data_IF_902231010262
#
_entry.id   IF_902231010262
#
_cell.length_a   1.000
_cell.length_b   1.000
_cell.length_c   1.000
_cell.angle_alpha   90.00
_cell.angle_beta   90.00
_cell.angle_gamma   90.00
#
_symmetry.space_group_name_H-M   'P 1'
#
loop_
_entity.id
_entity.type
_entity.pdbx_description
1 polymer ?
#
# COMPACT_ATOMS: atom_id res chain seq x y z
N UNK A 1 21.86 17.92 13.39
CA UNK A 1 21.95 18.23 12.04
C UNK A 1 21.58 17.47 10.87
N UNK A 2 22.18 15.99 11.09
CA UNK A 2 21.54 15.30 10.00
C UNK A 2 20.31 14.75 9.86
N UNK A 3 19.60 14.86 11.21
CA UNK A 3 17.70 14.32 10.97
C UNK A 3 17.31 15.01 10.00
N UNK A 4 17.66 16.75 9.87
CA UNK A 4 16.82 17.58 9.88
C UNK A 4 17.02 18.00 8.18
N UNK A 5 18.63 17.23 7.80
CA UNK A 5 18.37 17.10 6.10
C UNK A 5 17.84 16.56 5.37
N UNK A 6 17.54 14.99 6.19
CA UNK A 6 16.80 14.11 5.93
C UNK A 6 15.10 14.31 5.63
N UNK A 7 14.21 14.86 7.07
CA UNK A 7 13.11 14.90 6.72
C UNK A 7 12.84 16.83 5.50
N UNK A 8 13.76 17.38 5.39
CA UNK A 8 13.41 18.13 4.48
C UNK A 8 13.82 17.77 2.79
N UNK A 9 14.74 16.85 2.71
CA UNK A 9 14.64 16.30 1.36
C UNK A 9 13.49 15.22 1.07
N UNK A 10 13.00 15.11 1.99
CA UNK A 10 11.53 14.29 2.02
C UNK A 10 10.52 14.81 1.85
N UNK A 11 10.54 16.36 2.69
CA UNK A 11 9.55 17.34 1.96
C UNK A 11 9.64 17.89 0.71
N UNK A 12 10.75 18.12 -0.04
CA UNK A 12 10.78 18.78 -1.56
C UNK A 12 10.24 17.81 -2.27
N UNK A 13 10.51 16.59 -1.97
CA UNK A 13 9.88 15.26 -2.71
C UNK A 13 8.06 15.15 -2.78
N UNK A 14 7.66 16.13 -2.26
CA UNK A 14 6.35 15.94 -2.35
C UNK A 14 5.50 17.64 -2.27
N UNK A 15 5.94 18.38 -2.90
CA UNK A 15 5.68 19.12 -3.96
C UNK A 15 5.87 19.46 -5.21
N UNK A 16 5.81 18.35 -6.08
CA UNK A 16 6.35 18.25 -7.49
C UNK A 16 4.81 18.22 -7.81
N UNK A 17 3.90 19.64 -8.77
CA UNK A 17 3.02 19.51 -9.33
C UNK A 17 3.01 19.15 -10.12
N UNK A 18 2.15 17.96 -10.76
CA UNK A 18 2.60 16.94 -12.18
C UNK A 18 1.96 17.64 -12.78
N UNK A 19 2.24 18.71 -14.15
CA UNK A 19 1.27 18.97 -15.52
C UNK A 19 0.64 18.22 -16.35
N UNK A 20 -0.54 18.61 -16.27
CA UNK A 20 -1.51 17.48 -17.21
C UNK A 20 -1.99 18.62 -18.14
N UNK A 21 -2.11 17.57 -19.25
CA UNK A 21 -2.52 18.55 -20.73
C UNK A 21 -3.96 18.62 -21.00
N UNK A 22 -4.06 20.02 -21.79
CA UNK A 22 -5.36 20.41 -22.82
C UNK A 22 -6.59 20.73 -22.61
N UNK A 23 -6.75 20.51 -21.26
CA UNK A 23 -8.30 20.83 -20.89
C UNK A 23 -9.08 22.41 -19.95
N UNK A 24 -9.82 23.32 -20.14
CA UNK A 24 -9.62 24.35 -18.99
C UNK A 24 -10.21 23.37 -18.06
N UNK A 25 -9.01 23.16 -16.94
CA UNK A 25 -9.01 23.02 -15.51
C UNK A 25 -9.84 23.82 -14.86
N UNK A 26 -10.93 23.44 -14.42
CA UNK A 26 -11.27 24.72 -13.04
C UNK A 26 -11.40 24.02 -11.90
N UNK A 27 -10.95 24.82 -10.88
CA UNK A 27 -10.85 24.21 -9.53
C UNK A 27 -12.17 25.19 -8.76
N UNK A 28 -13.16 24.20 -8.77
CA UNK A 28 -14.22 24.90 -7.73
C UNK A 28 -14.63 24.30 -6.65
N UNK A 29 -15.18 24.64 -5.62
CA UNK A 29 -15.76 24.11 -4.82
C UNK A 29 -16.92 23.43 -4.82
N UNK A 30 -17.22 22.53 -3.93
CA UNK A 30 -18.20 21.57 -3.89
C UNK A 30 -19.42 22.04 -4.38
N UNK A 31 -19.62 23.20 -3.77
CA UNK A 31 -20.99 23.81 -4.32
C UNK A 31 -21.26 24.39 -5.23
N UNK A 32 -20.08 25.12 -6.04
CA UNK A 32 -20.03 25.61 -7.32
C UNK A 32 -20.49 24.50 -8.60
N UNK A 33 -19.65 22.93 -8.04
CA UNK A 33 -19.67 22.14 -8.58
C UNK A 33 -20.75 21.61 -8.60
N UNK A 34 -21.72 21.51 -7.37
CA UNK A 34 -23.11 21.17 -7.80
C UNK A 34 -24.28 22.28 -8.37
N UNK A 35 -24.02 23.31 -8.36
CA UNK A 35 -24.69 24.14 -9.50
C UNK A 35 -24.32 24.24 -10.65
N UNK A 36 -23.37 23.94 -11.09
CA UNK A 36 -22.75 23.80 -12.42
C UNK A 36 -23.54 22.31 -12.85
N UNK A 37 -23.52 21.35 -12.08
CA UNK A 37 -24.01 20.21 -12.76
C UNK A 37 -25.33 20.47 -12.96
N UNK A 38 -25.74 21.05 -12.11
CA UNK A 38 -27.73 21.67 -11.89
C UNK A 38 -28.08 22.32 -13.04
N UNK A 39 -27.06 23.17 -13.35
CA UNK A 39 -26.85 24.06 -14.79
C UNK A 39 -27.36 23.01 -15.63
N UNK A 40 -26.28 22.39 -15.95
CA UNK A 40 -26.15 20.99 -17.26
C UNK A 40 -27.04 20.56 -17.04
N UNK A 41 -28.19 19.87 -16.03
CA UNK A 41 -29.01 19.20 -16.07
C UNK A 41 -30.09 19.91 -15.02
N UNK A 42 -30.83 20.77 -16.16
CA UNK A 42 -31.83 21.89 -15.61
C UNK A 42 -33.19 21.34 -15.50
N UNK A 43 -33.73 20.15 -15.72
CA UNK A 43 -35.12 19.17 -15.44
C UNK A 43 -34.96 17.88 -15.67
N UNK A 44 -33.71 17.33 -14.16
CA UNK A 44 -34.17 15.85 -14.31
C UNK A 44 -35.51 15.77 -13.20
N UNK A 45 -36.21 14.87 -14.53
CA UNK A 45 -37.33 13.87 -13.80
C UNK A 45 -36.22 12.82 -13.73
N UNK A 46 -37.14 11.85 -12.08
CA UNK A 46 -36.28 10.34 -11.93
C UNK A 46 -36.91 9.15 -12.86
N UNK A 47 -37.41 10.00 -14.07
CA UNK A 47 -38.03 8.60 -15.31
C UNK A 47 -36.71 8.66 -16.19
N UNK A 48 -35.79 9.89 -16.33
CA UNK A 48 -35.30 10.47 -17.34
C UNK A 48 -33.74 10.46 -16.71
N UNK A 49 -33.59 9.71 -16.01
CA UNK A 49 -31.79 9.43 -14.94
C UNK A 49 -31.77 8.36 -14.58
N UNK A 50 -30.57 7.55 -15.14
CA UNK A 50 -29.86 6.25 -15.09
C UNK A 50 -28.45 7.16 -13.84
N UNK A 51 -28.45 6.34 -13.27
CA UNK A 51 -27.16 6.03 -12.22
C UNK A 51 -26.35 4.91 -12.11
N UNK A 52 -25.43 5.02 -13.40
CA UNK A 52 -24.55 3.85 -13.48
C UNK A 52 -23.20 3.61 -12.44
N UNK A 53 -23.00 2.65 -11.71
CA UNK A 53 -21.85 2.36 -10.63
C UNK A 53 -20.81 1.70 -11.05
N UNK A 54 -19.64 1.94 -11.33
CA UNK A 54 -18.57 1.20 -11.97
C UNK A 54 -18.58 -0.09 -11.36
N UNK A 55 -18.59 -1.38 -11.69
CA UNK A 55 -18.33 -2.23 -10.93
C UNK A 55 -16.68 -2.46 -10.29
N UNK A 56 -15.78 -1.45 -10.33
CA UNK A 56 -14.32 -1.74 -10.14
C UNK A 56 -14.30 -0.71 -9.07
N UNK A 57 -15.34 -0.03 -8.55
CA UNK A 57 -15.13 1.27 -7.77
C UNK A 57 -14.44 0.50 -6.36
N UNK A 58 -13.84 1.38 -5.58
CA UNK A 58 -13.08 0.97 -4.39
C UNK A 58 -14.53 0.58 -3.28
N UNK A 59 -14.61 -0.19 -2.31
CA UNK A 59 -15.25 0.21 -1.12
C UNK A 59 -15.83 1.39 -0.72
N UNK A 60 -14.41 2.44 -0.35
CA UNK A 60 -14.79 4.05 0.11
C UNK A 60 -15.38 4.58 -0.87
N UNK A 61 -14.65 4.49 -2.11
CA UNK A 61 -15.82 5.43 -3.34
C UNK A 61 -17.72 4.94 -3.32
N UNK A 62 -17.93 3.75 -2.91
CA UNK A 62 -19.07 3.38 -3.73
C UNK A 62 -19.53 3.56 -1.95
N UNK A 63 -19.20 3.78 -0.77
CA UNK A 63 -19.68 4.11 0.25
C UNK A 63 -19.59 5.86 0.42
N UNK A 64 -18.63 6.80 -0.13
CA UNK A 64 -18.50 8.11 -0.68
C UNK A 64 -19.66 8.50 -1.19
N UNK A 65 -19.93 7.55 -2.83
CA UNK A 65 -21.28 8.10 -3.56
C UNK A 65 -22.56 7.56 -2.73
N UNK A 66 -22.59 6.63 -2.08
CA UNK A 66 -23.76 6.41 -1.63
C UNK A 66 -24.13 7.35 -0.51
N UNK A 67 -23.17 7.96 0.02
CA UNK A 67 -23.58 9.21 1.05
C UNK A 67 -24.14 10.46 0.13
N UNK A 68 -23.13 10.53 -0.77
CA UNK A 68 -23.71 11.75 -1.61
C UNK A 68 -24.88 11.39 -2.34
N UNK A 69 -25.44 10.66 -2.86
CA UNK A 69 -27.02 9.95 -2.99
C UNK A 69 -28.00 10.57 -1.78
N UNK A 70 -27.47 10.43 -1.16
CA UNK A 70 -28.88 10.32 0.34
C UNK A 70 -28.56 11.96 0.58
N UNK A 71 -27.86 12.65 0.35
CA UNK A 71 -27.87 14.04 0.58
C UNK A 71 -28.53 15.06 -0.59
N UNK A 72 -28.84 14.59 -1.82
CA UNK A 72 -29.22 14.86 -2.75
C UNK A 72 -30.97 14.44 -2.84
N UNK A 73 -32.14 14.99 -2.65
CA UNK A 73 -32.85 14.58 -2.32
C UNK A 73 -33.76 13.85 -3.82
N UNK A 74 -33.54 14.53 -4.51
CA UNK A 74 -34.23 14.58 -6.13
C UNK A 74 -33.27 13.07 -6.79
N UNK A 75 -32.21 12.41 -6.48
CA UNK A 75 -31.52 11.33 -6.68
C UNK A 75 -31.87 10.06 -5.52
N UNK A 76 -32.56 10.49 -4.52
CA UNK A 76 -32.41 9.53 -3.36
C UNK A 76 -33.15 7.71 -3.67
N UNK A 77 -33.90 8.37 -4.28
CA UNK A 77 -34.78 6.64 -4.77
C UNK A 77 -34.20 5.85 -6.05
N UNK A 78 -33.53 6.82 -6.68
CA UNK A 78 -32.80 6.00 -8.15
C UNK A 78 -32.00 4.79 -7.77
N UNK A 79 -32.20 3.49 -7.95
CA UNK A 79 -31.37 2.63 -8.39
C UNK A 79 -30.17 2.42 -8.95
N UNK A 80 -29.01 2.45 -7.96
CA UNK A 80 -27.74 2.49 -8.84
C UNK A 80 -27.64 0.93 -9.58
N UNK A 81 -27.72 1.27 -10.64
CA UNK A 81 -27.35 0.24 -11.52
C UNK A 81 -26.02 0.08 -12.13
N UNK A 82 -25.32 -1.62 -11.89
CA UNK A 82 -23.98 -1.67 -12.51
C UNK A 82 -23.80 -1.56 -13.73
N UNK A 83 -22.52 -1.17 -13.91
CA UNK A 83 -21.93 -0.87 -15.55
C UNK A 83 -22.06 -2.34 -16.21
N UNK A 84 -21.56 -3.39 -15.52
CA UNK A 84 -21.53 -4.74 -16.35
C UNK A 84 -22.68 -5.29 -16.45
N UNK A 85 -23.98 -4.52 -16.22
CA UNK A 85 -25.48 -5.10 -16.84
C UNK A 85 -25.96 -3.73 -17.67
N UNK A 86 -24.59 -3.56 -18.43
CA UNK A 86 -25.21 -2.95 -19.76
C UNK A 86 -24.39 -2.67 -21.11
N UNK A 87 -24.70 -3.55 -21.75
CA UNK A 87 -23.66 -3.73 -22.93
C UNK A 87 -23.43 -3.33 -23.55
N UNK A 88 -24.17 -1.65 -23.93
CA UNK A 88 -24.16 -1.26 -25.30
C UNK A 88 -24.93 0.42 -24.83
N UNK A 89 -24.69 2.05 -24.51
CA UNK A 89 -25.24 3.20 -24.07
C UNK A 89 -26.52 3.32 -25.24
N UNK A 90 -26.85 2.85 -26.24
CA UNK A 90 -27.50 3.30 -27.13
C UNK A 90 -28.85 2.58 -26.53
N UNK A 91 -28.97 1.08 -26.07
CA UNK A 91 -30.07 0.68 -25.36
C UNK A 91 -30.48 1.29 -24.36
N UNK A 92 -30.15 2.62 -23.87
CA UNK A 92 -30.56 3.11 -23.01
C UNK A 92 -31.24 4.50 -23.86
N UNK A 93 -32.52 4.80 -23.60
CA UNK A 93 -33.61 5.23 -23.93
C UNK A 93 -33.08 6.54 -23.07
N UNK A 94 -32.60 6.75 -21.87
CA UNK A 94 -32.93 7.80 -20.87
C UNK A 94 -32.13 9.67 -21.39
N UNK A 95 -32.68 10.30 -21.23
CA UNK A 95 -31.96 11.36 -21.71
C UNK A 95 -30.57 11.93 -21.24
N UNK A 96 -30.59 11.72 -19.61
CA UNK A 96 -29.44 11.46 -18.76
C UNK A 96 -28.51 10.77 -17.89
N UNK A 97 -27.37 10.49 -18.30
CA UNK A 97 -26.64 9.42 -17.51
C UNK A 97 -25.42 9.99 -16.78
N UNK A 98 -25.83 9.56 -15.67
CA UNK A 98 -24.80 9.73 -14.55
C UNK A 98 -23.62 8.47 -14.57
N UNK A 99 -22.11 8.39 -14.95
CA UNK A 99 -21.48 7.20 -14.21
C UNK A 99 -20.64 7.56 -13.18
N UNK A 100 -20.78 6.80 -12.27
CA UNK A 100 -19.79 6.90 -11.06
C UNK A 100 -18.58 5.95 -11.36
N UNK A 101 -17.53 6.44 -10.94
CA UNK A 101 -16.21 6.17 -12.02
C UNK A 101 -15.66 6.65 -12.73
N UNK A 102 -14.47 6.67 -13.11
CA UNK A 102 -13.39 6.95 -14.10
C UNK A 102 -13.48 5.62 -15.47
N UNK A 103 -12.57 6.09 -16.01
CA UNK A 103 -11.86 4.98 -17.21
C UNK A 103 -11.30 3.86 -16.62
N UNK A 104 -10.69 3.99 -15.27
CA UNK A 104 -10.19 2.55 -14.31
C UNK A 104 -11.25 2.30 -13.89
N UNK A 105 -12.41 2.24 -13.41
CA UNK A 105 -13.18 1.62 -12.37
C UNK A 105 -14.66 1.75 -12.75
N UNK A 106 -15.29 2.18 -13.67
CA UNK A 106 -16.16 1.94 -14.99
C UNK A 106 -15.99 1.65 -16.19
N UNK A 107 -16.22 0.64 -16.80
CA UNK A 107 -16.06 -0.14 -17.87
C UNK A 107 -16.69 1.10 -19.30
N UNK A 108 -18.54 1.34 -18.46
CA UNK A 108 -18.52 1.91 -19.76
C UNK A 108 -18.03 3.58 -20.03
N UNK A 109 -17.88 4.01 -18.73
CA UNK A 109 -17.07 5.54 -18.77
C UNK A 109 -15.63 5.12 -19.82
N UNK A 110 -14.73 3.93 -19.57
CA UNK A 110 -13.48 3.90 -20.46
C UNK A 110 -14.06 3.49 -21.83
N UNK A 111 -15.41 3.13 -22.25
CA UNK A 111 -15.41 2.90 -23.64
C UNK A 111 -16.32 4.35 -24.05
N UNK A 112 -17.02 5.13 -23.58
CA UNK A 112 -17.30 6.46 -23.30
C UNK A 112 -16.55 7.74 -23.89
N UNK A 113 -14.95 6.95 -22.95
CA UNK A 113 -14.25 8.70 -22.61
C UNK A 113 -13.79 9.39 -24.18
N UNK A 114 -13.89 8.51 -25.04
CA UNK A 114 -12.95 8.99 -26.51
C UNK A 114 -14.17 9.32 -27.56
N UNK A 115 -15.57 8.86 -26.94
CA UNK A 115 -16.88 9.89 -28.01
C UNK A 115 -17.14 10.60 -27.22
N UNK A 116 -17.53 10.87 -26.02
CA UNK A 116 -17.94 12.04 -25.70
C UNK A 116 -17.17 13.38 -26.08
N UNK A 117 -18.06 14.63 -26.25
CA UNK A 117 -17.64 15.63 -26.23
C UNK A 117 -17.68 15.83 -25.15
N UNK A 118 -16.10 16.39 -24.30
CA UNK A 118 -16.29 17.03 -22.55
C UNK A 118 -16.78 18.33 -23.09
N UNK A 119 -17.44 18.92 -22.46
CA UNK A 119 -17.89 20.61 -22.48
C UNK A 119 -16.82 20.97 -21.38
N UNK A 120 -16.66 20.53 -20.32
CA UNK A 120 -16.32 20.90 -19.12
C UNK A 120 -15.77 19.77 -17.81
N UNK A 121 -14.21 20.14 -17.50
CA UNK A 121 -13.49 19.29 -16.49
C UNK A 121 -13.57 20.10 -15.27
N UNK A 122 -14.69 19.52 -13.89
CA UNK A 122 -14.48 20.27 -12.63
C UNK A 122 -13.85 19.52 -11.94
N UNK A 123 -12.87 20.04 -11.18
CA UNK A 123 -11.66 19.90 -9.68
C UNK A 123 -12.20 19.96 -8.66
N UNK A 124 -13.55 19.72 -7.91
CA UNK A 124 -13.88 20.07 -6.74
C UNK A 124 -13.44 18.78 -5.60
N UNK A 125 -12.60 19.11 -5.05
CA UNK A 125 -11.74 17.64 -3.60
C UNK A 125 -12.80 17.29 -3.35
N UNK A 126 -13.20 16.29 -2.91
CA UNK A 126 -12.02 14.98 -3.63
C UNK A 126 -12.57 14.25 -5.07
N UNK A 127 -13.47 14.95 -5.64
CA UNK A 127 -14.14 14.95 -6.96
C UNK A 127 -13.99 15.71 -7.89
N UNK A 128 -13.46 14.26 -9.02
CA UNK A 128 -13.61 15.18 -10.48
C UNK A 128 -14.70 14.96 -11.14
N UNK A 129 -15.52 15.88 -11.71
CA UNK A 129 -16.63 16.04 -12.77
C UNK A 129 -16.31 16.26 -14.32
N UNK A 130 -16.91 15.41 -14.65
CA UNK A 130 -16.79 15.91 -16.39
C UNK A 130 -18.02 15.75 -16.99
N UNK A 131 -18.34 17.06 -17.43
CA UNK A 131 -19.88 17.18 -18.09
C UNK A 131 -19.30 17.08 -19.77
N UNK A 132 -20.45 16.42 -20.62
CA UNK A 132 -20.17 15.90 -21.80
C UNK A 132 -20.89 15.71 -22.40
N UNK A 133 -21.46 15.85 -23.99
CA UNK A 133 -22.39 15.33 -24.45
C UNK A 133 -22.23 14.18 -25.65
N UNK A 134 -22.99 13.13 -25.91
CA UNK A 134 -22.94 12.25 -26.77
C UNK A 134 -23.28 12.96 -28.20
N UNK A 135 -22.24 12.89 -29.42
CA UNK A 135 -22.78 13.43 -30.48
C UNK A 135 -23.82 13.52 -31.27
N UNK A 136 -23.98 12.11 -31.22
CA UNK A 136 -25.38 11.99 -31.79
C UNK A 136 -26.65 11.51 -31.34
N UNK A 137 -26.82 11.73 -29.93
CA UNK A 137 -28.10 11.05 -29.32
C UNK A 137 -28.45 11.98 -28.71
N UNK A 138 -27.82 13.47 -28.25
CA UNK A 138 -28.27 14.45 -27.37
C UNK A 138 -28.40 14.42 -26.03
N UNK A 139 -27.50 13.00 -25.15
CA UNK A 139 -27.52 12.39 -23.96
C UNK A 139 -26.49 13.12 -22.98
N UNK A 140 -26.66 13.72 -22.03
CA UNK A 140 -25.77 14.40 -21.40
C UNK A 140 -25.52 13.61 -20.64
N UNK A 141 -24.25 13.96 -20.47
CA UNK A 141 -23.37 12.59 -19.29
C UNK A 141 -22.69 13.01 -18.57
N UNK A 142 -23.03 12.99 -17.49
CA UNK A 142 -21.92 13.26 -16.47
C UNK A 142 -21.03 12.43 -15.42
N UNK A 143 -20.02 12.50 -15.63
CA UNK A 143 -18.63 11.14 -14.99
C UNK A 143 -18.07 12.07 -13.67
N UNK A 144 -18.36 11.36 -12.32
CA UNK A 144 -18.35 11.60 -11.30
C UNK A 144 -17.19 10.62 -10.75
N UNK A 145 -15.91 10.90 -10.28
CA UNK A 145 -14.69 10.21 -10.18
C UNK A 145 -13.98 10.85 -8.86
N UNK A 146 -13.62 9.75 -8.29
CA UNK A 146 -12.50 10.73 -7.27
C UNK A 146 -11.26 10.71 -7.97
N UNK A 147 -10.00 12.29 -6.85
CA UNK A 147 -9.19 12.26 -7.27
C UNK A 147 -8.78 11.31 -7.25
N UNK A 148 -8.85 10.00 -6.12
CA UNK A 148 -8.05 9.09 -5.83
C UNK A 148 -7.35 7.93 -7.14
N UNK A 149 -8.67 7.75 -7.74
CA UNK A 149 -9.02 6.69 -8.98
C UNK A 149 -7.77 7.41 -9.91
N UNK A 150 -7.74 8.85 -10.35
CA UNK A 150 -6.76 9.32 -11.41
C UNK A 150 -5.65 9.53 -10.84
N UNK A 151 -5.12 9.81 -9.48
CA UNK A 151 -3.46 9.73 -8.94
C UNK A 151 -3.20 8.57 -8.35
N UNK A 152 -4.34 7.31 -7.74
CA UNK A 152 -3.30 6.69 -7.08
C UNK A 152 -3.44 5.25 -8.15
N UNK A 153 -2.07 4.16 -8.30
CA UNK A 153 -2.19 3.20 -8.79
C UNK A 153 -2.91 1.96 -8.45
N UNK A 154 -3.33 1.39 -9.44
CA UNK A 154 -3.45 0.15 -8.96
C UNK A 154 -2.85 -0.89 -8.58
N UNK A 155 -3.38 -2.07 -7.91
CA UNK A 155 -2.75 -3.30 -7.70
C UNK A 155 -2.79 -4.19 -8.69
N UNK A 156 -1.61 -4.11 -9.71
CA UNK A 156 -1.18 -4.58 -10.92
C UNK A 156 -1.05 -6.45 -10.61
N UNK A 157 -0.23 -6.83 -9.15
CA UNK A 157 -0.06 -8.08 -8.81
C UNK A 157 -1.19 -8.92 -8.96
N UNK A 158 -2.06 -8.77 -8.50
CA UNK A 158 -3.16 -9.37 -8.53
C UNK A 158 -3.77 -9.94 -10.19
N UNK A 159 -3.95 -9.07 -10.69
CA UNK A 159 -4.16 -9.69 -12.05
C UNK A 159 -2.67 -10.61 -12.99
N UNK A 160 -1.68 -9.87 -12.87
CA UNK A 160 -0.39 -10.98 -12.72
C UNK A 160 -0.08 -12.31 -12.35
N UNK A 161 -0.95 -12.22 -11.20
CA UNK A 161 -0.65 -14.02 -10.30
C UNK A 161 -0.69 -14.70 -10.79
N UNK A 162 -0.51 -15.97 -10.86
CA UNK A 162 -0.62 -17.39 -11.57
C UNK A 162 -1.66 -17.84 -10.30
N UNK A 163 -2.31 -17.53 -9.53
CA UNK A 163 -3.73 -17.58 -8.69
C UNK A 163 -4.81 -17.21 -9.36
N UNK A 164 -4.66 -16.11 -10.02
CA UNK A 164 -6.13 -15.13 -10.45
C UNK A 164 -7.06 -16.20 -11.08
N UNK A 165 -6.50 -16.46 -12.48
CA UNK A 165 -7.37 -17.75 -13.26
C UNK A 165 -7.91 -18.63 -12.47
N UNK A 166 -7.55 -18.84 -11.30
CA UNK A 166 -8.22 -20.30 -10.78
C UNK A 166 -9.32 -19.58 -9.37
N UNK A 167 -8.58 -19.02 -9.04
CA UNK A 167 -9.58 -18.11 -7.41
C UNK A 167 -9.88 -16.39 -8.11
N UNK A 168 -9.85 -15.91 -9.27
CA UNK A 168 -10.50 -14.64 -9.09
C UNK A 168 -9.52 -13.39 -8.32
N UNK A 169 -10.07 -12.12 -9.08
CA UNK A 169 -8.91 -11.18 -7.98
C UNK A 169 -9.35 -10.61 -6.63
N UNK A 170 -10.65 -11.35 -6.33
CA UNK A 170 -11.09 -11.05 -4.81
C UNK A 170 -10.52 -11.90 -3.99
N UNK A 171 -10.01 -13.02 -4.50
CA UNK A 171 -9.68 -14.29 -3.65
C UNK A 171 -8.08 -14.28 -3.10
N UNK A 172 -7.57 -13.55 -4.28
CA UNK A 172 -6.22 -14.04 -5.09
C UNK A 172 -4.95 -13.55 -3.93
N UNK A 173 -5.33 -12.07 -3.60
CA UNK A 173 -4.63 -11.95 -2.33
C UNK A 173 -4.44 -12.78 -1.12
N UNK A 174 -5.56 -12.91 -0.73
CA UNK A 174 -5.76 -13.86 0.69
C UNK A 174 -5.08 -15.24 0.42
N UNK A 175 -5.08 -15.70 -0.40
CA UNK A 175 -4.33 -17.15 -0.78
C UNK A 175 -2.94 -17.01 -1.01
N UNK A 176 -3.04 -15.56 -1.71
CA UNK A 176 -0.96 -15.85 -1.60
C UNK A 176 -0.70 -15.39 0.08
N UNK A 177 -1.21 -14.79 0.92
CA UNK A 177 -0.77 -14.63 2.11
C UNK A 177 -0.92 -15.89 2.63
N UNK A 178 -2.04 -16.44 2.63
CA UNK A 178 -2.35 -17.93 3.37
C UNK A 178 -1.14 -18.45 2.61
N UNK A 179 -0.91 -19.03 1.54
CA UNK A 179 0.51 -19.52 1.31
C UNK A 179 1.80 -18.95 1.74
N UNK A 180 2.47 -18.07 1.71
CA UNK A 180 3.38 -17.58 2.15
C UNK A 180 3.45 -17.60 3.43
N UNK A 181 2.70 -17.73 4.62
CA UNK A 181 2.49 -18.10 5.87
C UNK A 181 2.52 -19.38 6.07
N UNK A 182 2.10 -20.34 5.68
CA UNK A 182 2.20 -22.05 4.87
C UNK A 182 3.66 -22.22 5.20
N UNK A 183 4.43 -21.52 3.93
CA UNK A 183 5.67 -21.36 3.19
C UNK A 183 6.72 -20.99 4.33
N UNK A 184 6.36 -19.95 5.06
CA UNK A 184 6.79 -19.41 6.37
C UNK A 184 7.07 -20.80 7.41
N UNK A 185 5.78 -20.95 8.31
CA UNK A 185 5.84 -22.17 8.90
C UNK A 185 6.36 -23.38 8.40
N UNK A 186 6.86 -23.67 7.08
CA UNK A 186 7.17 -24.91 6.58
C UNK A 186 8.66 -24.72 6.51
N UNK A 187 9.38 -23.79 6.53
CA UNK A 187 10.24 -22.93 6.74
C UNK A 187 11.40 -22.88 8.19
N UNK A 188 10.41 -22.65 8.78
CA UNK A 188 10.40 -22.96 10.51
C UNK A 188 10.77 -24.20 10.81
N UNK A 189 10.11 -25.09 10.53
CA UNK A 189 10.62 -26.44 10.92
C UNK A 189 11.42 -27.24 10.45
N UNK A 190 11.34 -26.87 8.86
CA UNK A 190 12.59 -27.52 8.39
C UNK A 190 13.97 -26.71 8.30
N UNK A 191 13.97 -25.51 8.40
CA UNK A 191 15.29 -25.07 8.92
C UNK A 191 16.35 -25.28 10.42
N UNK A 192 15.44 -25.83 10.98
CA UNK A 192 16.27 -26.60 12.25
C UNK A 192 16.68 -27.89 11.89
N UNK A 193 16.03 -29.08 10.93
CA UNK A 193 16.95 -30.17 10.53
C UNK A 193 17.73 -29.79 9.19
N UNK A 194 17.82 -28.96 8.85
CA UNK A 194 18.48 -28.35 7.40
C UNK A 194 20.13 -27.68 8.19
N UNK A 195 20.01 -26.69 9.04
CA UNK A 195 21.26 -26.81 10.28
C UNK A 195 22.13 -27.68 10.76
N UNK A 196 21.07 -28.31 11.43
CA UNK A 196 21.60 -29.73 11.79
C UNK A 196 22.37 -31.15 10.65
N UNK A 197 21.52 -31.27 9.94
CA UNK A 197 22.20 -31.84 9.18
C UNK A 197 23.68 -31.08 8.38
N UNK A 198 23.08 -29.37 7.90
CA UNK A 198 24.56 -29.08 7.52
C UNK A 198 25.45 -28.91 8.38
N UNK A 199 25.21 -28.98 9.74
CA UNK A 199 26.16 -29.01 10.93
C UNK A 199 26.67 -30.49 10.76
N UNK A 200 26.05 -31.60 10.33
CA UNK A 200 27.17 -32.85 10.67
C UNK A 200 27.64 -32.80 9.33
N UNK A 201 26.97 -32.55 8.14
CA UNK A 201 28.19 -32.68 6.85
C UNK A 201 29.43 -31.64 6.96
N UNK A 202 29.74 -30.72 7.39
CA UNK A 202 30.23 -29.35 7.57
C UNK A 202 31.54 -29.58 8.66
N UNK A 203 32.71 -29.86 8.04
CA UNK A 203 33.57 -30.33 9.43
C UNK A 203 33.24 -29.76 10.36
N UNK A 204 33.87 -30.04 11.82
CA UNK A 204 33.65 -29.89 12.89
C UNK A 204 34.47 -28.22 13.14
N UNK A 205 35.99 -28.24 12.10
CA UNK A 205 36.86 -27.24 11.91
C UNK A 205 35.82 -25.86 11.64
N UNK A 206 34.88 -25.99 10.62
CA UNK A 206 34.49 -24.90 9.95
C UNK A 206 33.11 -24.21 10.98
N UNK A 207 33.00 -25.19 11.46
CA UNK A 207 31.82 -24.75 12.49
C UNK A 207 32.31 -24.41 13.82
N UNK A 208 33.48 -24.66 14.21
CA UNK A 208 34.35 -23.74 15.39
C UNK A 208 34.65 -22.63 14.81
N UNK A 209 35.75 -22.31 13.65
CA UNK A 209 35.79 -21.21 13.44
C UNK A 209 35.08 -20.18 13.34
N UNK A 210 33.49 -20.67 12.39
CA UNK A 210 32.47 -19.70 12.72
C UNK A 210 32.07 -19.33 13.94
N UNK A 211 31.54 -19.75 14.62
CA UNK A 211 31.51 -20.23 16.44
C UNK A 211 32.46 -18.93 16.80
N UNK A 212 33.48 -19.48 16.87
CA UNK A 212 34.89 -18.85 17.45
C UNK A 212 34.93 -17.34 16.71
N UNK A 213 34.57 -16.95 15.75
CA UNK A 213 34.46 -15.70 14.96
C UNK A 213 33.42 -15.23 15.45
N UNK A 214 31.97 -15.97 15.54
CA UNK A 214 30.89 -15.46 16.12
C UNK A 214 31.40 -14.81 17.55
N UNK A 215 31.85 -15.89 18.64
CA UNK A 215 32.09 -15.12 19.78
C UNK A 215 33.36 -14.44 20.35
N UNK A 216 34.22 -14.28 19.56
CA UNK A 216 35.12 -13.31 19.41
C UNK A 216 34.43 -11.93 18.95
N UNK A 217 33.82 -11.73 17.84
CA UNK A 217 33.14 -10.43 17.24
C UNK A 217 32.32 -10.34 18.55
N UNK A 218 31.45 -10.71 18.73
CA UNK A 218 30.29 -10.72 19.99
C UNK A 218 31.03 -9.62 21.31
N UNK A 219 32.60 -10.13 21.65
CA UNK A 219 33.66 -9.43 22.18
C UNK A 219 34.44 -8.03 22.00
N UNK A 220 34.38 -8.21 20.66
CA UNK A 220 35.17 -7.10 20.28
C UNK A 220 34.64 -5.44 19.70
N UNK A 221 33.10 -5.44 19.89
CA UNK A 221 32.85 -4.24 19.30
C UNK A 221 31.54 -3.87 20.52
N UNK A 222 32.44 -3.30 21.48
CA UNK A 222 31.89 -2.18 22.82
C UNK A 222 32.38 -1.22 22.57
N UNK A 223 32.89 -0.81 21.64
CA UNK A 223 33.61 0.55 20.94
C UNK A 223 32.23 1.83 20.63
N UNK A 224 31.49 1.85 21.90
CA UNK A 224 30.09 3.38 21.78
C UNK A 224 30.61 4.38 20.70
N UNK A 225 31.34 4.72 19.98
CA UNK A 225 31.94 5.68 18.88
C UNK A 225 31.04 5.04 17.77
N UNK A 226 30.81 4.04 16.73
CA UNK A 226 30.59 3.77 15.35
C UNK A 226 28.39 3.67 15.86
N UNK A 227 28.41 4.68 15.59
CA UNK A 227 26.72 4.82 15.26
C UNK A 227 26.88 4.12 13.72
N UNK A 228 27.16 3.54 13.14
CA UNK A 228 26.78 3.19 11.83
C UNK A 228 27.86 1.57 11.93
N UNK A 229 27.25 0.96 11.82
CA UNK A 229 28.08 -0.49 11.38
C UNK A 229 27.66 -0.87 9.88
N UNK A 230 28.79 -0.70 9.08
CA UNK A 230 28.65 -0.74 7.49
C UNK A 230 27.74 -2.19 7.08
N UNK A 231 27.72 -3.11 7.73
CA UNK A 231 27.19 -4.71 7.75
C UNK A 231 25.75 -4.13 7.80
N UNK A 232 25.26 -3.50 8.54
CA UNK A 232 23.77 -3.69 9.13
C UNK A 232 23.26 -2.30 8.00
N UNK A 233 24.17 -1.47 7.46
CA UNK A 233 24.01 -0.30 6.39
C UNK A 233 23.51 -1.41 5.23
N UNK A 234 24.13 -2.54 4.54
CA UNK A 234 24.08 -3.28 3.66
C UNK A 234 23.01 -4.23 3.82
N UNK A 235 22.78 -4.37 5.08
CA UNK A 235 21.37 -5.40 5.28
C UNK A 235 20.00 -4.46 4.90
N UNK A 236 20.41 -3.61 5.56
CA UNK A 236 19.07 -2.00 5.30
C UNK A 236 19.45 -1.79 3.87
N UNK A 237 19.95 -1.76 3.10
CA UNK A 237 19.95 -1.21 1.74
C UNK A 237 19.44 -2.58 0.93
N UNK A 238 20.09 -4.05 0.98
CA UNK A 238 19.89 -5.03 0.35
C UNK A 238 17.93 -5.27 0.46
N UNK A 239 17.66 -5.38 1.71
CA UNK A 239 16.19 -4.75 2.01
C UNK A 239 15.48 -4.50 1.61
N UNK A 240 15.84 -2.89 1.43
CA UNK A 240 15.26 -2.00 0.56
C UNK A 240 15.04 -2.42 -1.08
N UNK A 241 16.15 -2.75 -1.56
CA UNK A 241 16.19 -3.39 -3.05
C UNK A 241 15.23 -4.39 -3.24
N UNK A 242 15.42 -5.49 -2.08
CA UNK A 242 14.20 -6.26 -2.36
C UNK A 242 13.27 -5.53 -2.71
N UNK A 243 12.67 -5.70 -1.37
CA UNK A 243 11.32 -5.12 -1.22
C UNK A 243 10.86 -3.50 -2.40
N UNK A 244 11.62 -3.19 -3.05
CA UNK A 244 11.30 -2.28 -4.21
C UNK A 244 11.18 -2.49 -5.65
N UNK A 245 11.65 -4.15 -5.36
CA UNK A 245 11.36 -4.48 -6.76
C UNK A 245 9.85 -5.19 -6.79
N UNK A 246 9.81 -5.62 -5.07
CA UNK A 246 8.40 -6.46 -5.40
C UNK A 246 7.29 -5.10 -5.27
N UNK A 247 7.43 -4.02 -4.92
CA UNK A 247 6.31 -2.91 -4.97
C UNK A 247 6.30 -2.56 -6.28
N UNK A 248 7.22 -2.55 -7.16
CA UNK A 248 7.35 -1.75 -8.36
C UNK A 248 6.76 -2.59 -8.86
N UNK A 249 6.67 -4.35 -9.30
CA UNK A 249 6.04 -5.24 -9.67
C UNK A 249 4.81 -4.99 -9.22
N UNK A 250 4.19 -4.87 -8.17
CA UNK A 250 2.97 -4.82 -7.59
C UNK A 250 2.28 -3.45 -8.37
N UNK A 251 2.84 -2.39 -8.35
CA UNK A 251 2.19 -1.08 -9.30
C UNK A 251 2.79 -0.75 -10.63
N UNK A 252 3.62 -1.25 -11.31
CA UNK A 252 3.81 -0.68 -12.89
C UNK A 252 2.36 -1.36 -13.41
N UNK A 253 2.43 -0.46 -14.29
CA UNK A 253 1.14 -1.15 -15.63
C UNK A 253 1.99 -1.75 -16.55
N UNK A 254 3.28 -1.15 -17.05
CA UNK A 254 3.85 -1.76 -17.95
C UNK A 254 5.40 -2.07 -17.80
N UNK A 255 5.97 -3.07 -18.09
CA UNK A 255 7.35 -3.27 -18.34
C UNK A 255 8.38 -2.16 -18.68
N UNK A 256 8.02 -1.46 -18.92
CA UNK A 256 8.59 -0.13 -19.55
C UNK A 256 9.04 0.61 -18.33
N UNK A 257 7.91 0.93 -17.57
CA UNK A 257 7.69 1.77 -16.28
C UNK A 257 8.45 1.08 -15.24
N UNK A 258 8.68 -0.31 -14.93
CA UNK A 258 9.18 -0.57 -14.18
C UNK A 258 10.38 0.12 -13.53
N UNK A 259 11.19 0.07 -13.87
CA UNK A 259 12.81 1.09 -13.74
C UNK A 259 12.74 2.21 -13.04
N UNK A 260 11.20 3.28 -13.56
CA UNK A 260 11.12 4.35 -13.19
C UNK A 260 10.51 3.81 -11.52
N UNK A 261 9.67 2.81 -11.55
CA UNK A 261 9.02 2.74 -10.11
C UNK A 261 9.64 2.13 -8.97
N UNK A 262 10.49 1.31 -10.03
CA UNK A 262 11.92 0.60 -9.18
C UNK A 262 12.61 1.90 -8.36
N UNK A 263 13.45 2.88 -8.92
CA UNK A 263 13.91 4.13 -8.55
C UNK A 263 13.07 4.74 -7.32
N UNK A 264 12.01 4.83 -7.66
CA UNK A 264 10.79 5.86 -6.76
C UNK A 264 10.62 5.27 -5.61
N UNK A 265 10.29 3.69 -5.52
CA UNK A 265 9.99 2.57 -4.16
C UNK A 265 11.45 3.10 -3.70
N UNK A 266 12.75 2.79 -4.05
CA UNK A 266 14.24 2.23 -3.68
C UNK A 266 14.07 3.70 -2.71
N UNK A 267 13.82 5.11 -3.32
CA UNK A 267 13.75 6.20 -1.92
C UNK A 267 12.86 6.07 -1.24
N UNK A 268 11.58 5.82 -1.42
CA UNK A 268 10.57 5.76 -0.07
C UNK A 268 11.00 4.71 0.35
N UNK A 269 10.82 3.32 0.16
CA UNK A 269 11.66 2.43 1.25
C UNK A 269 12.34 2.22 1.65
N UNK A 270 13.82 2.95 1.07
CA UNK A 270 14.64 3.05 1.83
C UNK A 270 15.17 3.88 2.87
N UNK A 271 14.18 5.26 2.53
CA UNK A 271 14.00 6.35 4.07
C UNK A 271 13.04 5.77 4.60
N UNK A 272 12.17 4.99 4.47
CA UNK A 272 11.21 4.66 5.92
C UNK A 272 12.05 2.97 6.50
N UNK A 273 12.87 2.55 5.66
CA UNK A 273 13.68 1.27 6.35
C UNK A 273 14.31 1.98 6.94
N UNK A 274 15.65 3.39 6.72
CA UNK A 274 16.63 3.99 7.44
C UNK A 274 15.70 4.59 8.28
N UNK A 275 14.54 5.24 8.75
CA UNK A 275 13.90 5.79 9.69
C UNK A 275 13.49 4.79 10.67
N UNK A 276 13.39 3.56 10.37
CA UNK A 276 12.96 2.66 11.43
C UNK A 276 14.34 2.20 12.43
N UNK A 277 15.16 1.79 11.28
CA UNK A 277 16.39 1.72 11.95
C UNK A 277 17.30 2.44 12.75
N UNK A 278 16.91 3.81 12.32
CA UNK A 278 17.54 4.67 13.13
C UNK A 278 16.67 5.19 13.99
N UNK A 279 15.98 4.80 14.34
CA UNK A 279 14.94 4.58 15.35
C UNK A 279 15.05 3.35 16.70
N UNK A 280 15.38 2.07 16.05
CA UNK A 280 15.99 1.51 16.57
C UNK A 280 17.04 1.68 17.29
N UNK A 281 17.73 2.05 16.61
CA UNK A 281 19.27 2.03 17.45
C UNK A 281 19.50 3.00 18.01
N UNK A 282 18.72 4.43 18.41
CA UNK A 282 18.58 5.15 18.91
C UNK A 282 17.92 4.52 20.24
N UNK A 283 16.86 3.63 20.26
CA UNK A 283 16.06 3.14 21.26
C UNK A 283 17.58 2.10 22.32
N UNK A 284 17.88 1.14 21.35
CA UNK A 284 18.58 0.25 21.67
C UNK A 284 19.76 1.07 22.21
N UNK A 285 20.57 1.95 21.87
CA UNK A 285 21.43 2.79 22.99
C UNK A 285 21.13 3.49 23.93
N UNK A 286 20.28 4.40 24.09
CA UNK A 286 19.58 4.88 25.40
C UNK A 286 18.81 3.62 26.19
N UNK A 287 18.36 2.00 25.88
CA UNK A 287 17.77 1.49 26.59
C UNK A 287 19.41 0.18 27.34
N UNK A 288 20.68 0.67 26.70
CA UNK A 288 21.72 -0.24 26.83
C UNK A 288 21.43 -1.97 26.28
N UNK A 289 20.26 -1.48 24.98
CA UNK A 289 20.03 -2.73 24.00
C UNK A 289 21.18 -2.99 22.78
N UNK A 290 22.05 -4.82 23.09
CA UNK A 290 22.95 -4.88 21.91
C UNK A 290 21.81 -6.09 21.05
N UNK A 291 21.91 -5.26 19.75
CA UNK A 291 21.02 -5.76 18.54
C UNK A 291 22.29 -5.91 17.09
N UNK A 292 22.04 -6.82 16.15
CA UNK A 292 22.41 -6.86 15.42
C UNK A 292 21.15 -6.89 14.39
N UNK A 293 21.20 -5.88 13.27
CA UNK A 293 20.11 -5.63 11.98
C UNK A 293 20.96 -6.72 10.79
N UNK A 294 20.33 -8.18 10.59
CA UNK A 294 20.77 -9.21 9.74
C UNK A 294 20.30 -9.52 8.20
N UNK A 295 20.66 -9.32 6.70
CA UNK A 295 19.67 -9.84 5.70
C UNK A 295 19.15 -11.26 5.95
N UNK A 296 18.39 -11.47 5.75
CA UNK A 296 17.78 -12.50 5.76
C UNK A 296 16.93 -13.20 3.90
N UNK A 297 18.11 -14.27 3.56
CA UNK A 297 18.11 -14.32 2.10
C UNK A 297 16.99 -14.96 1.84
N UNK A 298 16.84 -15.85 3.04
CA UNK A 298 15.09 -17.20 2.77
C UNK A 298 14.26 -15.97 2.66
N UNK A 299 14.22 -15.16 3.71
CA UNK A 299 12.84 -13.79 3.90
C UNK A 299 12.82 -12.82 2.75
N UNK A 300 13.86 -12.54 1.65
CA UNK A 300 13.36 -12.05 0.85
C UNK A 300 12.82 -12.60 -0.62
N UNK A 301 13.98 -13.84 -0.29
CA UNK A 301 13.20 -14.69 -1.38
C UNK A 301 11.75 -15.09 -1.83
N UNK A 302 11.17 -15.19 -0.11
CA UNK A 302 9.43 -15.20 0.17
C UNK A 302 8.90 -14.09 -0.64
N UNK A 303 9.71 -12.90 0.02
CA UNK A 303 9.11 -11.31 -0.50
C UNK A 303 8.60 -11.46 -2.06
N UNK A 304 9.82 -11.88 -2.95
CA UNK A 304 9.23 -11.53 -4.12
C UNK A 304 8.63 -12.80 -4.77
N UNK A 305 8.71 -14.15 -3.91
CA UNK A 305 7.31 -15.00 -4.26
C UNK A 305 6.12 -14.82 -4.03
N UNK A 306 5.89 -14.40 -2.81
CA UNK A 306 4.71 -13.41 -2.46
C UNK A 306 3.91 -12.73 -2.97
N UNK A 307 4.74 -11.79 -3.36
CA UNK A 307 4.44 -10.80 -4.48
C UNK A 307 4.34 -11.26 -6.09
N UNK A 308 4.92 -12.18 -6.04
CA UNK A 308 4.42 -13.09 -7.50
C UNK A 308 3.16 -13.75 -7.48
N UNK A 309 2.93 -13.82 -6.38
CA UNK A 309 1.38 -15.15 -5.83
C UNK A 309 0.71 -14.12 -5.73
N UNK A 310 0.94 -12.19 -6.10
CA UNK A 310 -0.18 -11.51 -5.79
C UNK A 310 -0.52 -10.71 -4.43
N UNK A 311 0.75 -11.30 -3.99
CA UNK A 311 0.48 -10.22 -2.25
C UNK A 311 2.02 -10.06 -1.62
N UNK A 312 2.55 -8.80 -1.32
CA UNK A 312 3.98 -8.79 -0.88
C UNK A 312 3.83 -9.33 0.71
N UNK A 313 4.03 -10.24 0.95
CA UNK A 313 4.10 -10.44 2.68
C UNK A 313 5.47 -11.50 2.66
N UNK A 314 6.67 -11.16 3.77
CA UNK A 314 7.80 -11.71 4.32
C UNK A 314 8.98 -10.39 4.60
N UNK A 315 10.04 -10.48 5.69
CA UNK A 315 10.44 -10.31 5.71
C UNK A 315 11.99 -10.56 5.18
N UNK A 316 12.70 -9.33 4.58
CA UNK A 316 13.86 -9.16 3.88
C UNK A 316 15.28 -9.69 5.40
N UNK A 317 14.67 -8.76 5.97
CA UNK A 317 15.79 -8.79 7.28
C UNK A 317 15.10 -9.02 8.57
N UNK A 318 15.95 -9.40 9.16
CA UNK A 318 15.62 -9.48 10.91
C UNK A 318 16.30 -8.75 11.91
N UNK A 319 16.32 -8.90 13.40
CA UNK A 319 16.69 -8.18 14.46
C UNK A 319 17.79 -9.32 15.44
N UNK A 320 18.61 -9.57 15.39
CA UNK A 320 19.17 -11.01 16.33
C UNK A 320 19.12 -9.59 17.90
N UNK A 321 18.78 -10.08 18.82
CA UNK A 321 19.09 -10.25 19.92
C UNK A 321 19.84 -11.02 21.13
N UNK A 322 20.28 -10.58 21.98
CA UNK A 322 20.27 -11.56 22.71
C UNK A 322 19.44 -12.10 23.96
N UNK A 323 19.53 -13.04 24.57
CA UNK A 323 18.57 -13.95 25.52
C UNK A 323 17.79 -12.91 26.47
N UNK A 324 19.05 -12.46 27.36
CA UNK A 324 18.64 -11.63 28.88
C UNK A 324 18.25 -10.26 28.36
N UNK A 325 18.06 -10.26 27.03
CA UNK A 325 17.79 -8.32 26.77
C UNK A 325 15.91 -8.47 26.05
N UNK A 326 15.47 -9.62 25.68
CA UNK A 326 14.14 -10.09 25.11
C UNK A 326 13.42 -9.31 25.43
N UNK A 327 12.97 -8.87 26.50
CA UNK A 327 11.64 -8.11 27.11
C UNK A 327 12.52 -6.39 27.18
N UNK A 328 13.33 -5.70 27.31
CA UNK A 328 13.52 -4.79 26.98
C UNK A 328 13.30 -4.21 25.53
N UNK A 329 13.91 -5.16 24.50
CA UNK A 329 13.80 -5.51 23.19
C UNK A 329 12.26 -5.16 22.97
N UNK A 330 11.66 -5.88 23.40
CA UNK A 330 10.06 -6.09 22.96
C UNK A 330 9.23 -4.79 23.38
N UNK A 331 9.85 -4.23 24.33
CA UNK A 331 9.38 -2.60 24.56
C UNK A 331 9.97 -1.94 23.53
N UNK A 332 11.24 -1.75 23.03
CA UNK A 332 11.64 -0.73 22.33
C UNK A 332 10.94 -0.81 20.79
N UNK A 333 10.99 -2.41 20.45
CA UNK A 333 9.87 -2.06 18.87
C UNK A 333 8.61 -2.00 19.17
N UNK A 334 7.98 -1.97 20.10
CA UNK A 334 6.34 -1.93 20.30
C UNK A 334 6.57 0.03 20.12
N UNK A 335 7.28 0.15 20.60
CA UNK A 335 7.67 1.84 20.46
C UNK A 335 7.50 2.27 19.25
N UNK A 336 8.91 1.96 18.57
CA UNK A 336 8.86 1.80 17.22
C UNK A 336 7.46 1.96 16.58
N UNK A 337 6.90 0.76 16.99
CA UNK A 337 6.08 0.39 15.61
C UNK A 337 4.50 1.34 16.15
N UNK A 338 4.50 2.03 17.04
CA UNK A 338 3.61 2.95 17.53
C UNK A 338 3.55 4.25 16.84
N UNK A 339 4.92 4.61 16.78
CA UNK A 339 5.26 5.57 15.82
C UNK A 339 5.21 6.16 14.20
N UNK A 340 5.36 4.14 13.85
CA UNK A 340 5.12 3.84 12.27
C UNK A 340 3.84 3.86 12.27
N UNK A 341 2.73 3.53 13.04
CA UNK A 341 1.94 3.26 12.76
C UNK A 341 0.90 4.67 12.75
N UNK A 342 1.53 5.38 13.67
CA UNK A 342 1.01 6.77 13.71
C UNK A 342 1.08 7.70 12.42
N UNK A 343 2.48 7.22 11.96
CA UNK A 343 3.16 7.98 11.00
C UNK A 343 2.35 7.47 9.70
N UNK A 344 1.36 6.07 9.70
CA UNK A 344 0.70 5.55 8.18
C UNK A 344 -0.40 6.70 8.33
N UNK A 345 -0.90 6.50 9.53
CA UNK A 345 -2.33 7.05 9.62
C UNK A 345 -2.58 8.33 9.36
N UNK A 346 -1.22 9.37 9.72
CA UNK A 346 -1.15 11.06 9.09
C UNK A 346 -1.28 10.60 7.60
N UNK A 347 -0.22 10.08 6.83
CA UNK A 347 -0.20 9.77 5.97
C UNK A 347 -1.03 9.69 4.68
N UNK A 348 -1.94 8.25 5.47
CA UNK A 348 -2.83 7.96 4.82
C UNK A 348 -4.16 9.20 5.01
N UNK A 349 -4.28 9.87 5.73
CA UNK A 349 -5.06 10.79 5.93
C UNK A 349 -5.19 12.10 5.05
N UNK A 350 -3.47 12.68 5.01
CA UNK A 350 -2.99 13.64 3.55
C UNK A 350 -3.56 12.64 2.78
N UNK A 351 -3.56 11.44 1.92
CA UNK A 351 -3.82 10.53 1.09
C UNK A 351 -5.22 11.04 0.64
N UNK A 352 -5.77 10.61 1.71
CA UNK A 352 -8.00 11.17 1.18
C UNK A 352 -7.93 12.61 1.11
N UNK A 353 -7.66 13.76 1.43
CA UNK A 353 -7.42 15.06 0.70
C UNK A 353 -6.40 15.21 -0.74
N UNK A 354 -5.02 14.76 -0.35
CA UNK A 354 -4.28 15.00 -1.16
C UNK A 354 -3.77 13.72 -2.44
N UNK A 355 -4.77 13.36 -2.90
CA UNK A 355 -4.37 11.96 -3.45
C UNK A 355 -2.93 11.79 -4.03
N UNK A 356 -1.74 11.27 -3.74
CA UNK A 356 -0.35 11.04 -4.69
C UNK A 356 -0.02 9.89 -4.79
N UNK A 357 0.66 9.45 -5.85
CA UNK A 357 1.26 7.74 -5.83
C UNK A 357 2.45 7.92 -4.62
N UNK A 358 2.78 8.88 -4.64
CA UNK A 358 3.96 8.63 -3.04
C UNK A 358 3.47 8.55 -2.46
N UNK A 359 2.45 9.30 -1.53
CA UNK A 359 1.81 9.09 -0.04
C UNK A 359 1.37 7.60 0.03
N UNK A 360 0.64 7.48 -1.43
CA UNK A 360 -0.03 5.86 -1.39
C UNK A 360 1.19 4.55 -1.28
N UNK A 361 2.09 5.16 -1.73
CA UNK A 361 3.17 4.32 -1.55
C UNK A 361 3.96 3.80 0.08
N UNK A 362 4.09 5.11 0.53
CA UNK A 362 4.49 5.44 1.93
C UNK A 362 3.71 4.48 2.46
N UNK A 363 1.92 4.83 2.46
CA UNK A 363 1.46 4.25 3.78
C UNK A 363 1.03 2.60 3.21
N UNK A 364 0.88 2.77 2.36
CA UNK A 364 1.01 0.84 1.63
C UNK A 364 2.18 0.11 2.01
N UNK A 365 3.33 0.67 1.77
CA UNK A 365 4.57 -0.39 2.30
C UNK A 365 4.43 -0.22 3.86
N UNK A 366 4.28 0.78 4.61
CA UNK A 366 4.93 0.75 5.95
C UNK A 366 3.83 0.34 6.99
N UNK A 367 2.22 0.05 6.47
CA UNK A 367 1.10 -0.41 7.09
C UNK A 367 0.89 -2.31 6.67
N UNK A 368 2.15 -2.59 5.67
CA UNK A 368 2.63 -3.96 5.15
C UNK A 368 3.37 -4.46 6.06
N UNK A 369 4.09 -3.61 5.83
CA UNK A 369 5.81 -3.48 6.70
C UNK A 369 5.40 -3.65 8.68
N UNK A 370 4.43 -2.96 9.12
CA UNK A 370 4.33 -3.50 10.46
C UNK A 370 3.16 -4.74 10.23
N UNK A 371 2.17 -5.01 9.94
CA UNK A 371 1.57 -5.77 9.30
C UNK A 371 2.59 -6.99 9.69
N UNK A 372 3.41 -6.94 9.03
CA UNK A 372 4.47 -8.02 9.00
C UNK A 372 5.34 -8.48 10.27
N UNK A 373 5.79 -7.75 10.49
CA UNK A 373 6.59 -7.16 11.95
C UNK A 373 5.89 -7.78 12.85
N UNK A 374 4.51 -7.54 12.87
CA UNK A 374 3.30 -7.81 14.59
C UNK A 374 3.25 -9.35 14.32
N UNK A 375 3.56 -9.88 13.53
CA UNK A 375 3.12 -11.84 13.19
C UNK A 375 3.90 -12.05 14.23
N UNK A 376 3.10 -12.96 14.91
CA UNK A 376 3.55 -13.84 15.99
C UNK A 376 4.48 -15.06 15.86
N UNK A 377 5.34 -15.06 15.10
CA UNK A 377 6.49 -15.99 14.63
C UNK A 377 7.65 -15.32 14.63
N UNK A 378 8.75 -16.47 15.49
CA UNK A 378 10.23 -16.18 14.67
C UNK A 378 11.00 -15.55 13.21
N UNK A 379 11.33 -15.26 13.24
CA UNK A 379 11.93 -13.70 13.45
C UNK A 379 11.43 -12.52 13.16
N UNK A 380 10.30 -12.61 13.55
CA UNK A 380 9.02 -11.41 13.38
C UNK A 380 9.37 -10.54 14.46
N UNK A 381 9.59 -9.27 14.83
CA UNK A 381 9.39 -8.51 16.21
C UNK A 381 8.49 -8.91 17.05
N UNK A 382 7.28 -9.18 16.24
CA UNK A 382 5.90 -9.35 16.73
C UNK A 382 5.89 -10.48 18.43
N UNK A 383 7.03 -11.57 17.82
CA UNK A 383 7.39 -12.44 18.73
C UNK A 383 7.81 -11.77 20.08
N UNK A 384 8.90 -10.77 19.76
CA UNK A 384 9.45 -10.44 21.02
C UNK A 384 8.48 -9.35 21.89
N UNK A 385 7.38 -8.77 21.47
CA UNK A 385 6.79 -7.53 21.56
C UNK A 385 5.51 -8.73 22.67
N UNK A 386 5.47 -10.19 21.91
CA UNK A 386 4.40 -10.70 22.56
C UNK A 386 4.76 -11.72 23.97
N UNK A 387 6.37 -11.69 23.99
CA UNK A 387 6.98 -11.96 25.07
C UNK A 387 7.33 -11.12 26.15
N UNK A 388 7.16 -9.60 25.63
CA UNK A 388 7.24 -8.63 26.50
C UNK A 388 5.73 -8.36 27.72
N UNK A 389 5.10 -8.21 26.45
CA UNK A 389 3.35 -7.92 26.93
C UNK A 389 2.14 -8.30 26.34
N UNK A 390 1.87 -9.17 25.95
CA UNK A 390 0.67 -10.40 25.44
C UNK A 390 -0.37 -9.62 25.07
N UNK A 391 -0.94 -8.41 25.85
CA UNK A 391 -2.31 -7.52 25.80
C UNK A 391 -1.77 -6.33 25.10
N UNK A 392 -0.64 -5.76 25.32
CA UNK A 392 -0.44 -4.58 24.76
C UNK A 392 0.18 -5.09 23.10
N UNK A 393 0.69 -6.52 22.84
CA UNK A 393 0.48 -6.87 21.58
C UNK A 393 -0.94 -7.45 20.90
N UNK A 394 -1.64 -7.51 21.60
CA UNK A 394 -2.97 -8.10 21.40
C UNK A 394 -3.98 -6.78 20.61
N UNK A 395 -3.87 -5.99 21.62
CA UNK A 395 -4.43 -4.30 21.57
C UNK A 395 -4.11 -3.95 19.70
N UNK A 396 -2.65 -3.80 20.18
CA UNK A 396 -1.87 -2.71 18.49
C UNK A 396 -2.27 -3.84 17.42
N UNK A 397 -2.27 -4.71 17.48
CA UNK A 397 -2.03 -6.02 16.15
C UNK A 397 -3.17 -6.10 15.72
N UNK A 398 -4.46 -6.13 16.51
CA UNK A 398 -5.34 -5.98 16.07
C UNK A 398 -5.98 -4.89 14.95
N UNK A 399 -5.39 -3.63 15.81
CA UNK A 399 -5.29 -2.10 15.13
C UNK A 399 -4.76 -2.30 13.50
N UNK A 400 -3.42 -3.04 13.89
CA UNK A 400 -2.88 -2.90 12.25
C UNK A 400 -3.49 -3.86 11.40
N UNK A 401 -4.30 -5.16 12.08
CA UNK A 401 -4.99 -5.94 10.77
C UNK A 401 -5.96 -5.26 10.66
N UNK A 402 -6.73 -4.70 11.19
CA UNK A 402 -7.90 -3.39 10.62
C UNK A 402 -7.59 -2.85 9.56
N UNK A 403 -6.41 -1.97 9.95
CA UNK A 403 -5.96 -0.86 9.18
C UNK A 403 -5.64 -1.42 8.17
N UNK A 404 -4.61 -2.77 7.92
CA UNK A 404 -3.87 -3.49 7.06
C UNK A 404 -5.30 -3.71 6.06
N UNK A 405 -6.39 -4.34 6.38
CA UNK A 405 -7.51 -5.15 5.72
C UNK A 405 -7.81 -3.38 4.86
N UNK A 406 -8.34 -2.70 5.83
CA UNK A 406 -8.58 -1.57 5.63
C UNK A 406 -8.14 -0.46 4.10
N UNK A 407 -7.18 -0.33 3.99
CA UNK A 407 -6.21 0.04 3.73
C UNK A 407 -5.76 -0.29 2.32
N UNK A 408 -5.48 -1.96 2.38
CA UNK A 408 -5.11 -2.65 1.11
C UNK A 408 -6.12 -3.27 0.39
N UNK A 409 -6.75 -3.45 1.80
CA UNK A 409 -8.46 -4.32 0.82
C UNK A 409 -9.54 -3.17 0.15
N UNK A 410 -10.29 -2.33 1.19
CA UNK A 410 -10.38 -1.29 0.79
C UNK A 410 -10.29 -0.16 -0.49
N UNK A 411 -8.75 -0.38 -0.28
CA UNK A 411 -8.20 0.63 -2.13
C UNK A 411 -7.74 -0.22 -2.80
N UNK A 412 -7.89 -1.31 -2.37
CA UNK A 412 -6.90 -2.67 -4.00
C UNK A 412 -7.91 -3.65 -4.39
N UNK A 413 -8.89 -4.03 -3.33
CA UNK A 413 -10.06 -5.02 -3.97
C UNK A 413 -11.09 -3.91 -4.93
N UNK A 414 -9.71 -3.81 -6.04
CA UNK A 414 -10.81 -3.35 -7.54
C UNK A 414 -10.70 -4.78 -8.53
#
# INVERSE_FOLDING_TARGET
MRIHIILTTLFILLVIPISTKGYQVSHVTLWEAKDKVREFLPSINEDNLIIIMGSKLSVSDQIFFTIMKTQINTIRNIEFQKDTCIEEVEELNETYIVLLGGSKTNVLTNQLIDTINISEKLIAPPVNILLGLEEDAEKKIVILYTLREEYNNLNKAVERSPLNPILGTGYTPIAATATSIILLYIWNTISGGLVELASDYTSESIIDRITILHKKRRKRDLSIHRIINPRETVAVIASAIVFSIAMSWTWSNELTDLLGMFLLNLIIIGSILLLRETLRQYLCYRYNVKTEHVFWPFGALLTLTSTFLGNTFSLASYTMIDEEEEKSFGRIVYLISIILYVFVLVVFLWNLFYPSIILQMMFTYTIMMLFIDFFPLPPMDGYDIRKWNLKAWIILYTLIIISYISINFTTLII
#
